data_IF_862608952852
#
_entry.id   IF_862608952852
#
_cell.length_a   1.000
_cell.length_b   1.000
_cell.length_c   1.000
_cell.angle_alpha   90.00
_cell.angle_beta   90.00
_cell.angle_gamma   90.00
#
_symmetry.space_group_name_H-M   'P 1'
#
loop_
_entity.id
_entity.type
_entity.pdbx_description
1 polymer ?
#
# COMPACT_ATOMS: atom_id res chain seq x y z
N UNK A 1 -8.41 8.17 8.28
CA UNK A 1 -8.70 7.00 7.69
C UNK A 1 -9.94 7.29 6.85
N UNK A 2 -10.01 6.87 5.86
CA UNK A 2 -11.25 7.13 4.68
C UNK A 2 -12.01 6.01 4.60
N UNK A 3 -13.30 6.04 4.10
CA UNK A 3 -14.14 5.04 3.67
C UNK A 3 -14.15 4.69 2.15
N UNK A 4 -13.64 3.33 1.28
CA UNK A 4 -13.72 3.36 -0.16
C UNK A 4 -13.31 4.37 -0.76
N UNK A 5 -12.25 5.34 -0.12
CA UNK A 5 -11.56 6.82 -0.67
C UNK A 5 -12.46 8.14 -0.77
N UNK A 6 -12.92 8.03 0.07
CA UNK A 6 -13.92 9.23 0.23
C UNK A 6 -13.79 10.07 0.81
N UNK A 7 -13.04 11.25 0.61
CA UNK A 7 -12.58 12.45 1.97
C UNK A 7 -13.73 12.58 2.88
N UNK A 8 -15.70 13.04 2.58
CA UNK A 8 -15.79 13.47 3.15
C UNK A 8 -16.42 12.40 4.53
N UNK A 9 -15.75 11.12 4.41
CA UNK A 9 -15.83 10.74 5.18
C UNK A 9 -14.67 9.97 6.02
N UNK A 10 -13.88 11.04 6.28
CA UNK A 10 -12.08 11.16 7.17
C UNK A 10 -12.58 10.60 8.69
N UNK A 11 -11.87 9.52 9.22
CA UNK A 11 -11.87 9.66 10.52
C UNK A 11 -10.26 9.94 10.94
N UNK A 12 -10.36 10.93 11.84
CA UNK A 12 -8.91 11.09 13.02
C UNK A 12 -9.09 10.26 13.72
N UNK A 13 -8.14 9.87 13.98
CA UNK A 13 -7.64 8.18 15.04
C UNK A 13 -6.74 8.97 15.68
N UNK A 14 -5.72 10.21 14.85
CA UNK A 14 -4.60 11.00 16.02
C UNK A 14 -4.29 12.12 15.14
N UNK A 15 -3.80 12.69 16.02
CA UNK A 15 -2.96 14.12 15.38
C UNK A 15 -1.99 13.84 15.40
N UNK A 16 -1.29 12.83 15.91
CA UNK A 16 0.21 12.91 16.03
C UNK A 16 0.81 11.34 15.03
N UNK A 17 0.83 11.58 13.84
CA UNK A 17 1.65 10.72 13.16
C UNK A 17 2.79 9.96 13.40
N UNK A 18 3.39 11.02 13.98
CA UNK A 18 4.82 10.19 14.66
C UNK A 18 4.35 9.16 16.13
N UNK A 19 3.90 10.18 16.81
CA UNK A 19 3.39 9.14 18.01
C UNK A 19 2.73 7.68 17.45
N UNK A 20 1.93 7.83 16.44
CA UNK A 20 1.56 6.98 15.67
C UNK A 20 2.57 5.86 15.42
N UNK A 21 3.24 6.22 14.51
CA UNK A 21 4.38 5.02 14.21
C UNK A 21 5.34 5.22 14.61
N UNK A 22 5.83 5.42 15.87
CA UNK A 22 6.31 4.98 16.91
C UNK A 22 5.28 3.82 17.46
N UNK A 23 4.14 3.92 17.49
CA UNK A 23 3.02 2.93 18.42
C UNK A 23 3.59 1.89 17.62
N UNK A 24 3.24 1.88 16.75
CA UNK A 24 2.79 0.32 15.76
C UNK A 24 4.40 -0.05 15.73
N UNK A 25 5.28 0.39 15.23
CA UNK A 25 6.65 0.17 15.68
C UNK A 25 7.45 -0.67 16.98
N UNK A 26 6.94 -0.45 17.99
CA UNK A 26 6.94 -0.49 19.54
C UNK A 26 5.51 -2.54 19.28
N UNK A 27 4.84 -2.21 18.78
CA UNK A 27 4.43 -3.37 18.25
C UNK A 27 4.84 -3.80 17.85
N UNK A 28 6.03 -3.80 17.23
CA UNK A 28 6.87 -4.99 16.48
C UNK A 28 5.94 -5.26 14.87
N UNK A 29 4.91 -3.96 14.44
CA UNK A 29 5.36 -3.81 13.03
C UNK A 29 6.67 -4.21 12.09
N UNK A 30 6.46 -4.98 11.44
CA UNK A 30 7.31 -5.44 10.43
C UNK A 30 7.58 -4.46 9.20
N UNK A 31 7.01 -3.56 8.58
CA UNK A 31 6.78 -2.54 7.98
C UNK A 31 5.97 -1.39 7.98
N UNK A 32 6.11 -0.07 8.13
CA UNK A 32 4.57 1.26 8.34
C UNK A 32 4.54 1.02 6.47
N UNK A 33 2.89 1.40 6.52
CA UNK A 33 2.20 1.98 5.72
C UNK A 33 1.99 2.86 5.20
N UNK A 34 2.81 4.16 4.82
CA UNK A 34 2.52 5.44 5.16
C UNK A 34 1.68 6.18 3.66
N UNK A 35 0.72 6.69 3.76
CA UNK A 35 -0.21 7.34 2.67
C UNK A 35 -0.02 8.68 3.13
N UNK A 36 0.67 10.16 2.17
CA UNK A 36 0.49 11.37 1.85
C UNK A 36 -0.71 11.52 0.82
N UNK A 37 -2.35 11.33 1.97
CA UNK A 37 -3.46 11.65 1.25
C UNK A 37 -3.79 12.97 0.48
N UNK A 38 -2.90 13.85 0.75
CA UNK A 38 -2.84 15.17 0.74
C UNK A 38 -2.16 15.19 -0.64
N UNK A 39 -1.13 14.84 -0.52
CA UNK A 39 -0.17 14.43 -1.85
C UNK A 39 -1.09 13.48 -3.03
N UNK A 40 -1.94 12.58 -2.73
CA UNK A 40 -2.26 11.55 -3.62
C UNK A 40 -3.59 12.41 -4.53
N UNK A 41 -4.08 13.31 -4.09
CA UNK A 41 -5.03 14.14 -4.35
C UNK A 41 -4.65 15.39 -5.10
N UNK A 42 -3.32 15.75 -4.47
CA UNK A 42 -2.75 17.31 -5.30
C UNK A 42 -1.98 16.93 -6.65
N UNK A 43 -1.17 15.06 -6.72
CA UNK A 43 -0.58 14.87 -7.27
C UNK A 43 0.67 15.60 -7.46
N UNK A 44 1.00 15.89 -6.48
CA UNK A 44 2.55 16.15 -5.83
C UNK A 44 2.49 16.04 -4.84
N UNK A 45 3.97 15.95 -3.90
CA UNK A 45 4.74 15.63 -2.52
C UNK A 45 3.60 16.70 -1.96
N UNK A 46 3.10 16.10 -0.57
CA UNK A 46 2.73 17.00 0.79
C UNK A 46 3.54 16.26 1.87
N UNK A 47 2.94 16.85 2.85
CA UNK A 47 3.56 16.39 4.11
C UNK A 47 4.88 15.88 4.42
N UNK A 48 5.76 16.70 3.84
CA UNK A 48 7.12 16.27 3.82
C UNK A 48 7.98 16.10 5.30
N UNK A 49 7.69 16.88 5.64
CA UNK A 49 8.33 17.48 7.27
C UNK A 49 7.94 16.34 8.25
N UNK A 50 6.67 15.58 8.24
CA UNK A 50 5.95 14.90 9.06
C UNK A 50 6.42 13.65 8.95
N UNK A 51 6.84 13.51 7.70
CA UNK A 51 7.40 11.95 6.90
C UNK A 51 8.88 11.73 7.18
N UNK A 52 9.76 13.32 6.83
CA UNK A 52 11.29 13.03 7.58
C UNK A 52 11.00 12.95 9.17
N UNK A 53 9.98 13.29 10.19
CA UNK A 53 10.13 12.97 11.17
C UNK A 53 9.45 11.29 11.64
N UNK A 54 8.56 11.05 10.65
CA UNK A 54 8.44 9.84 11.05
C UNK A 54 9.56 8.31 11.15
N UNK A 55 10.49 8.88 9.48
CA UNK A 55 11.56 8.58 9.13
C UNK A 55 12.72 8.26 10.41
N UNK A 56 12.95 9.49 11.13
CA UNK A 56 13.97 9.65 12.50
C UNK A 56 13.15 9.01 13.40
N UNK A 57 11.79 9.02 13.73
CA UNK A 57 11.88 8.12 15.20
C UNK A 57 11.55 6.74 14.91
N UNK A 58 11.48 6.43 13.78
CA UNK A 58 11.01 4.58 13.27
C UNK A 58 12.13 3.85 12.60
N UNK A 59 12.34 4.72 11.59
CA UNK A 59 13.02 4.05 10.22
C UNK A 59 14.07 3.00 10.13
N UNK A 60 15.21 3.35 10.88
CA UNK A 60 16.37 2.46 11.40
C UNK A 60 15.39 1.04 12.20
N UNK A 61 14.63 0.91 12.85
CA UNK A 61 14.07 -0.44 12.75
C UNK A 61 12.58 -0.91 12.44
N UNK A 62 12.08 0.51 11.83
CA UNK A 62 10.98 -0.32 10.92
C UNK A 62 10.59 0.24 9.54
N UNK A 63 10.92 -0.46 8.57
CA UNK A 63 11.06 -0.06 7.17
C UNK A 63 9.76 0.80 6.94
N UNK A 64 9.70 1.85 6.05
CA UNK A 64 8.65 2.65 5.45
C UNK A 64 7.89 2.37 4.48
N UNK A 65 6.88 2.04 4.22
CA UNK A 65 6.65 2.25 2.05
C UNK A 65 5.47 3.19 2.61
N UNK A 66 5.96 4.36 1.21
CA UNK A 66 5.31 5.22 1.52
C UNK A 66 4.86 5.43 0.14
N UNK A 67 3.23 6.03 -0.55
CA UNK A 67 2.65 6.27 -1.21
C UNK A 67 2.17 7.59 -1.12
N UNK A 68 1.54 7.76 -2.28
CA UNK A 68 0.57 9.67 -2.17
C UNK A 68 1.39 10.87 -3.05
N UNK A 69 1.48 11.08 -4.14
CA UNK A 69 1.37 11.77 -5.10
C UNK A 69 2.88 12.29 -5.91
N UNK A 70 3.70 10.86 -6.09
CA UNK A 70 4.66 10.70 -6.36
C UNK A 70 4.99 10.69 -8.19
N UNK A 71 5.63 11.48 -8.88
CA UNK A 71 5.30 11.45 -10.35
C UNK A 71 6.03 11.65 -11.25
N UNK A 72 7.41 11.87 -10.08
CA UNK A 72 9.13 12.06 -11.02
C UNK A 72 10.41 11.22 -10.34
N UNK A 73 11.56 11.24 -10.93
CA UNK A 73 12.10 10.48 -10.08
C UNK A 73 13.18 11.28 -9.38
N UNK A 74 13.18 12.70 -8.93
CA UNK A 74 13.66 13.49 -8.30
C UNK A 74 12.89 13.42 -6.61
N UNK A 75 11.38 13.11 -6.68
CA UNK A 75 10.39 12.82 -5.68
C UNK A 75 11.06 11.73 -5.15
N UNK A 76 11.24 10.58 -5.91
CA UNK A 76 11.85 9.32 -4.91
C UNK A 76 12.83 9.13 -4.89
N UNK A 77 13.70 10.03 -5.59
CA UNK A 77 15.08 10.51 -4.72
C UNK A 77 15.31 10.93 -3.46
N UNK A 78 14.87 11.80 -3.20
CA UNK A 78 14.22 12.88 -1.98
C UNK A 78 13.77 12.06 -0.86
N UNK A 79 13.33 10.72 -1.36
CA UNK A 79 11.90 10.08 -0.68
C UNK A 79 13.35 8.92 0.24
N UNK A 80 14.23 8.01 -0.94
CA UNK A 80 14.93 7.36 -0.56
C UNK A 80 15.80 7.86 0.79
N UNK A 81 16.97 9.16 0.11
CA UNK A 81 17.57 9.79 0.59
C UNK A 81 17.29 10.05 2.04
N UNK A 82 16.16 10.53 2.17
CA UNK A 82 15.40 10.93 3.70
C UNK A 82 15.21 9.64 4.47
N UNK A 83 15.48 8.14 3.91
CA UNK A 83 15.34 6.98 4.65
C UNK A 83 13.81 6.29 4.21
N UNK A 84 12.81 6.69 3.09
CA UNK A 84 12.24 5.85 3.04
C UNK A 84 12.53 4.21 2.54
N UNK A 85 11.85 3.63 2.89
CA UNK A 85 12.81 1.96 2.22
C UNK A 85 11.89 1.50 0.21
N UNK A 86 10.78 2.08 1.41
CA UNK A 86 10.03 1.91 -0.68
C UNK A 86 9.19 2.69 -0.97
N UNK A 87 9.06 2.68 -2.64
CA UNK A 87 8.04 4.09 -2.93
C UNK A 87 7.28 3.50 -3.63
N UNK A 88 5.50 3.65 -3.04
CA UNK A 88 4.73 3.25 -3.87
C UNK A 88 4.51 4.43 -4.81
N UNK A 89 3.82 3.70 -6.17
CA UNK A 89 4.03 4.23 -7.51
C UNK A 89 2.54 4.07 -7.96
N UNK A 90 1.45 4.74 -7.81
CA UNK A 90 0.14 4.35 -8.20
C UNK A 90 -0.42 5.01 -9.06
N UNK A 91 -1.03 5.88 -9.34
CA UNK A 91 -1.36 7.13 -10.73
C UNK A 91 -0.59 6.84 -11.65
N UNK A 92 0.75 7.05 -11.44
CA UNK A 92 1.75 7.14 -12.38
C UNK A 92 2.51 6.52 -12.65
N UNK A 93 2.18 4.82 -12.32
CA UNK A 93 2.55 4.02 -13.19
C UNK A 93 1.44 3.47 -14.11
N UNK A 94 0.34 3.47 -13.71
CA UNK A 94 -0.81 3.71 -14.75
C UNK A 94 -1.24 4.77 -16.26
N UNK A 95 -0.89 5.61 -15.46
CA UNK A 95 -0.67 6.52 -16.99
C UNK A 95 0.76 6.45 -17.60
N UNK A 96 1.78 6.42 -16.92
CA UNK A 96 3.08 6.24 -17.58
C UNK A 96 3.83 5.24 -17.38
N UNK A 97 3.48 3.86 -17.75
CA UNK A 97 4.17 2.45 -17.41
C UNK A 97 5.89 2.71 -17.39
N UNK A 98 5.84 3.86 -18.58
CA UNK A 98 7.45 3.99 -19.13
C UNK A 98 8.36 4.93 -17.66
N UNK A 99 7.48 5.80 -17.51
CA UNK A 99 8.08 5.99 -15.77
C UNK A 99 8.17 4.76 -14.83
N UNK A 100 7.61 4.09 -14.41
CA UNK A 100 7.53 3.09 -13.46
C UNK A 100 8.68 2.08 -13.79
N UNK A 101 9.10 2.06 -15.10
CA UNK A 101 9.93 1.46 -15.42
C UNK A 101 11.27 1.95 -15.57
N UNK A 102 11.31 3.08 -15.97
CA UNK A 102 12.62 3.90 -15.08
C UNK A 102 12.70 3.86 -13.89
N UNK A 103 11.99 4.30 -12.88
CA UNK A 103 12.01 4.23 -11.77
C UNK A 103 12.53 2.78 -11.00
N UNK A 104 12.24 1.72 -11.27
CA UNK A 104 12.66 0.43 -11.08
C UNK A 104 14.06 0.44 -11.71
N UNK A 105 14.58 1.14 -13.08
CA UNK A 105 16.00 0.74 -13.41
C UNK A 105 16.60 1.67 -11.90
N UNK A 106 16.33 2.89 -11.89
CA UNK A 106 17.12 3.83 -11.16
C UNK A 106 17.09 3.77 -9.53
N UNK A 107 16.16 3.09 -9.01
CA UNK A 107 16.27 2.48 -7.73
C UNK A 107 15.65 1.35 -7.27
N UNK A 108 16.60 0.19 -7.68
CA UNK A 108 16.72 -1.16 -7.42
C UNK A 108 15.95 -1.42 -6.13
N UNK A 109 14.94 -2.39 -6.29
CA UNK A 109 14.82 -2.92 -4.73
C UNK A 109 14.29 -1.75 -3.73
N UNK A 110 13.45 -0.65 -4.27
CA UNK A 110 12.81 0.49 -3.77
C UNK A 110 11.32 0.29 -3.92
N UNK A 111 10.93 -0.03 -5.25
CA UNK A 111 9.94 0.58 -6.11
C UNK A 111 8.61 -0.64 -6.22
N UNK A 112 7.71 -0.20 -5.55
CA UNK A 112 6.17 -0.91 -5.57
C UNK A 112 5.77 -0.41 -6.35
N UNK A 113 4.42 -1.06 -6.93
CA UNK A 113 3.91 -0.40 -7.76
C UNK A 113 2.10 -0.74 -6.91
N UNK A 114 1.55 0.45 -7.19
CA UNK A 114 0.41 0.47 -6.22
C UNK A 114 -1.10 0.37 -7.77
N UNK A 115 -1.86 -1.14 -7.71
CA UNK A 115 -2.86 -1.18 -8.37
C UNK A 115 -4.11 -1.43 -7.44
N UNK A 116 -4.90 -0.05 -7.79
CA UNK A 116 -5.96 -0.01 -6.70
C UNK A 116 -7.39 -0.44 -7.77
N UNK A 117 -8.08 -1.07 -7.59
CA UNK A 117 -9.67 -1.63 -8.10
C UNK A 117 -10.61 -1.90 -7.84
N UNK A 118 -11.45 -1.53 -8.40
CA UNK A 118 -12.91 -1.98 -8.08
C UNK A 118 -13.47 -2.99 -9.29
N UNK A 119 -13.91 -4.31 -9.05
CA UNK A 119 -14.90 -5.33 -10.13
C UNK A 119 -13.80 -5.52 -11.63
N UNK A 120 -12.26 -5.63 -10.72
CA UNK A 120 -11.28 -5.92 -11.53
C UNK A 120 -10.36 -4.70 -12.55
N UNK A 121 -11.19 -3.79 -12.21
CA UNK A 121 -11.08 -2.51 -12.99
C UNK A 121 -10.02 -1.14 -12.36
N UNK A 122 -8.76 -1.02 -12.43
CA UNK A 122 -7.91 -0.14 -12.32
C UNK A 122 -8.74 1.32 -11.97
N UNK A 123 -8.37 2.02 -10.69
CA UNK A 123 -8.87 3.40 -10.09
C UNK A 123 -7.42 4.09 -10.41
N UNK A 124 -7.40 5.49 -10.40
CA UNK A 124 -6.31 6.53 -10.66
C UNK A 124 -7.18 7.56 -10.04
N UNK A 125 -6.05 8.69 -9.74
CA UNK A 125 -6.35 10.18 -9.32
C UNK A 125 -6.98 9.60 -7.90
N UNK A 126 -6.80 9.34 -7.10
CA UNK A 126 -7.13 8.73 -5.60
C UNK A 126 -8.60 8.28 -5.71
N UNK A 127 -8.82 7.34 -6.62
CA UNK A 127 -10.30 6.74 -6.60
C UNK A 127 -10.54 7.37 -7.40
N UNK A 128 -10.81 8.47 -8.02
CA UNK A 128 -11.76 9.61 -8.53
C UNK A 128 -12.50 9.23 -9.82
N UNK A 129 -10.99 8.38 -10.89
CA UNK A 129 -11.44 8.34 -12.10
C UNK A 129 -11.32 6.49 -11.91
N UNK A 130 -12.05 5.63 -12.75
CA UNK A 130 -12.16 4.79 -13.43
C UNK A 130 -11.38 4.68 -14.85
N UNK A 131 -10.38 3.71 -14.73
CA UNK A 131 -9.98 2.97 -16.13
C UNK A 131 -10.74 2.14 -17.03
N UNK A 132 -10.55 2.07 -18.06
CA UNK A 132 -10.70 0.93 -18.54
C UNK A 132 -9.39 -0.27 -18.69
N UNK A 133 -8.28 -0.82 -18.10
CA UNK A 133 -8.01 -1.45 -17.42
C UNK A 133 -7.65 -2.09 -16.63
N UNK A 134 -7.66 -3.94 -17.34
CA UNK A 134 -8.23 -5.25 -16.32
C UNK A 134 -6.63 -5.01 -15.10
N UNK A 135 -6.83 -5.60 -13.96
CA UNK A 135 -5.87 -4.79 -12.71
C UNK A 135 -4.76 -6.53 -13.37
N UNK A 136 -5.25 -7.68 -13.60
CA UNK A 136 -4.81 -8.29 -13.85
C UNK A 136 -3.04 -8.54 -15.13
N UNK A 137 -4.48 -7.64 -16.27
CA UNK A 137 -3.58 -7.45 -17.58
C UNK A 137 -2.49 -6.28 -17.35
N UNK A 138 -2.66 -5.54 -16.63
CA UNK A 138 -1.75 -4.08 -16.23
C UNK A 138 -0.65 -4.86 -15.09
N UNK A 139 -0.88 -5.51 -14.07
CA UNK A 139 -0.26 -6.08 -13.36
C UNK A 139 1.15 -7.08 -14.38
N UNK A 140 0.59 -8.08 -15.35
CA UNK A 140 1.22 -8.57 -15.85
C UNK A 140 2.51 -7.82 -16.75
N UNK A 141 1.85 -6.84 -17.03
CA UNK A 141 2.80 -5.57 -18.08
C UNK A 141 3.96 -5.15 -17.38
N UNK A 142 3.85 -4.96 -15.74
CA UNK A 142 4.62 -4.65 -14.55
C UNK A 142 5.72 -5.65 -14.49
N UNK A 143 5.24 -6.91 -15.17
CA UNK A 143 5.71 -7.94 -14.46
C UNK A 143 7.70 -8.04 -14.47
N UNK A 144 8.05 -7.78 -15.80
CA UNK A 144 9.27 -7.30 -15.98
C UNK A 144 10.40 -6.47 -15.50
N UNK A 145 9.68 -5.68 -15.17
CA UNK A 145 10.09 -3.96 -14.28
C UNK A 145 11.47 -3.92 -13.32
N UNK A 146 10.97 -5.21 -12.95
CA UNK A 146 11.95 -5.10 -11.47
C UNK A 146 11.12 -4.66 -10.18
N UNK A 147 9.95 -4.91 -10.40
CA UNK A 147 9.32 -3.88 -8.89
C UNK A 147 9.54 -4.98 -7.62
N UNK A 148 10.01 -4.50 -6.55
CA UNK A 148 10.03 -5.04 -4.96
C UNK A 148 8.89 -6.29 -4.87
N UNK A 149 7.46 -5.22 -4.93
CA UNK A 149 5.93 -5.77 -4.82
C UNK A 149 4.93 -5.14 -5.44
N UNK A 150 3.89 -5.69 -5.98
CA UNK A 150 2.72 -4.74 -5.91
C UNK A 150 1.78 -4.57 -5.07
N UNK A 151 1.14 -3.95 -4.46
CA UNK A 151 0.65 -3.25 -3.23
C UNK A 151 -0.84 -3.84 -4.28
N UNK A 152 -1.85 -4.51 -4.03
CA UNK A 152 -3.48 -4.42 -4.43
C UNK A 152 -4.40 -4.41 -3.76
N UNK A 153 -5.22 -3.15 -4.11
CA UNK A 153 -6.11 -2.78 -3.13
C UNK A 153 -7.34 -2.97 -3.76
N UNK A 154 -8.34 -3.80 -2.96
CA UNK A 154 -10.00 -3.62 -3.53
C UNK A 154 -10.39 -2.76 -2.92
N UNK A 155 -10.45 -1.46 -3.92
CA UNK A 155 -11.24 -0.04 -2.82
C UNK A 155 -12.99 -0.45 -2.82
N UNK A 156 -13.44 -1.59 -3.59
CA UNK A 156 -14.76 -1.80 -2.64
C UNK A 156 -14.97 -2.17 -1.29
N UNK A 157 -13.59 -2.54 -1.03
CA UNK A 157 -13.78 -3.58 0.70
C UNK A 157 -12.58 -2.45 1.41
N UNK A 158 -12.09 -1.03 0.91
CA UNK A 158 -10.92 -0.53 1.80
C UNK A 158 -11.66 -0.04 2.69
N UNK A 159 -11.49 -0.04 4.33
CA UNK A 159 -12.21 0.65 5.11
C UNK A 159 -13.41 0.44 5.40
N UNK A 160 -14.29 -0.92 4.96
CA UNK A 160 -15.42 -1.66 5.43
C UNK A 160 -15.44 -2.84 6.39
N UNK A 161 -13.99 -3.37 6.48
CA UNK A 161 -13.85 -4.57 7.42
C UNK A 161 -14.62 -5.41 7.22
N UNK A 162 -14.62 -5.53 5.89
CA UNK A 162 -15.81 -6.60 5.61
C UNK A 162 -15.04 -8.40 5.11
N UNK A 163 -13.65 -8.18 5.60
CA UNK A 163 -12.22 -9.23 4.81
C UNK A 163 -11.71 -9.09 3.66
N UNK A 164 -10.80 -9.40 3.68
CA UNK A 164 -10.22 -9.26 2.27
C UNK A 164 -10.27 -10.25 1.14
N UNK A 165 -10.27 -9.63 -0.08
CA UNK A 165 -11.09 -10.40 -1.64
C UNK A 165 -9.64 -11.00 -2.04
N UNK A 166 -10.41 -12.49 -1.24
CA UNK A 166 -9.55 -13.80 -1.42
C UNK A 166 -9.54 -14.12 -2.44
N UNK A 167 -10.37 -14.09 -3.74
CA UNK A 167 -10.85 -14.50 -4.69
C UNK A 167 -9.98 -14.06 -5.71
N UNK A 168 -10.25 -12.04 -6.03
CA UNK A 168 -9.46 -11.59 -6.82
C UNK A 168 -8.21 -11.32 -6.69
N UNK A 169 -7.35 -11.41 -5.43
CA UNK A 169 -5.91 -11.76 -4.74
C UNK A 169 -5.76 -12.60 -5.41
N UNK A 170 -6.07 -13.87 -5.10
CA UNK A 170 -5.50 -15.16 -5.46
C UNK A 170 -5.68 -15.30 -7.11
N UNK A 171 -6.54 -14.31 -7.96
CA UNK A 171 -6.63 -14.48 -9.19
C UNK A 171 -5.55 -13.98 -10.11
N UNK A 172 -4.89 -12.74 -8.96
CA UNK A 172 -3.92 -11.94 -9.75
C UNK A 172 -2.51 -12.30 -8.82
N UNK A 173 -2.66 -12.72 -8.08
CA UNK A 173 -1.60 -13.85 -7.74
C UNK A 173 -0.80 -14.91 -8.67
N UNK A 174 -2.03 -15.65 -9.05
CA UNK A 174 -1.67 -16.84 -9.77
C UNK A 174 -1.01 -16.29 -11.14
N UNK A 175 -1.32 -14.79 -11.37
CA UNK A 175 -1.20 -14.46 -12.98
C UNK A 175 -0.03 -14.07 -13.11
N UNK A 176 0.66 -13.64 -11.94
CA UNK A 176 2.31 -12.88 -12.31
C UNK A 176 3.19 -13.77 -10.59
N UNK A 177 4.57 -13.21 -11.22
CA UNK A 177 5.51 -13.59 -10.57
C UNK A 177 5.93 -12.57 -9.23
N UNK A 178 5.45 -11.44 -9.22
CA UNK A 178 5.99 -9.91 -8.60
C UNK A 178 5.30 -10.39 -7.11
N UNK A 179 6.00 -10.72 -6.34
CA UNK A 179 5.41 -10.00 -4.58
C UNK A 179 4.17 -9.40 -4.37
N UNK A 180 3.03 -10.04 -4.14
CA UNK A 180 2.16 -9.10 -4.02
C UNK A 180 1.58 -9.00 -2.45
N UNK A 181 1.21 -7.53 -1.90
CA UNK A 181 0.54 -6.82 -0.66
C UNK A 181 -0.90 -6.93 -0.87
N UNK A 182 -1.08 -7.89 -0.03
CA UNK A 182 -2.84 -7.56 0.34
C UNK A 182 -3.16 -6.09 0.45
N UNK A 183 -4.46 -5.43 0.20
CA UNK A 183 -4.87 -4.24 0.73
C UNK A 183 -6.66 -3.83 0.61
N UNK A 184 -7.33 -3.95 1.28
CA UNK A 184 -8.58 -3.40 1.36
C UNK A 184 -9.28 -4.60 2.48
N UNK A 185 -10.23 -3.78 3.36
CA UNK A 185 -11.39 -4.87 4.11
C UNK A 185 -10.76 -5.52 5.02
N UNK A 186 -9.61 -5.49 5.35
CA UNK A 186 -8.80 -6.90 6.39
C UNK A 186 -9.61 -6.14 7.86
N UNK A 187 -10.03 -7.24 8.48
CA UNK A 187 -10.88 -7.22 9.69
C UNK A 187 -10.40 -8.10 10.65
N UNK A 188 -10.09 -9.19 11.09
CA UNK A 188 -9.70 -9.30 11.64
C UNK A 188 -8.68 -11.09 11.95
N UNK A 189 -8.14 -11.56 13.08
CA UNK A 189 -7.26 -12.69 13.35
C UNK A 189 -7.98 -13.51 12.05
N UNK A 190 -9.42 -14.09 11.89
CA UNK A 190 -9.77 -14.94 11.06
C UNK A 190 -9.34 -14.31 9.13
N UNK A 191 -9.49 -13.37 8.72
CA UNK A 191 -8.94 -12.87 7.96
C UNK A 191 -7.72 -13.23 7.78
N UNK A 192 -6.34 -12.52 8.48
CA UNK A 192 -5.40 -13.42 8.49
C UNK A 192 -4.68 -14.50 8.45
N UNK A 193 -5.45 -15.96 8.87
CA UNK A 193 -4.98 -17.32 9.13
C UNK A 193 -5.72 -17.53 7.61
N UNK A 194 -7.03 -17.03 6.40
CA UNK A 194 -7.42 -17.34 5.58
C UNK A 194 -6.20 -16.56 4.31
N UNK A 195 -5.88 -15.64 4.87
CA UNK A 195 -4.61 -15.16 3.57
C UNK A 195 -3.69 -15.96 3.64
N UNK A 196 -2.77 -16.59 5.19
CA UNK A 196 -2.09 -16.87 5.15
C UNK A 196 -1.79 -18.59 4.33
N UNK A 197 -3.14 -18.99 4.58
CA UNK A 197 -3.72 -20.26 4.23
C UNK A 197 -3.54 -20.76 2.73
N UNK A 198 -4.26 -19.68 2.07
CA UNK A 198 -4.63 -19.72 0.89
C UNK A 198 -3.88 -18.39 -0.28
N UNK A 199 -3.41 -18.00 0.05
CA UNK A 199 -3.09 -16.89 -0.59
C UNK A 199 -1.18 -16.82 -0.52
N UNK A 200 -0.64 -16.58 1.05
CA UNK A 200 0.76 -16.65 1.01
C UNK A 200 1.21 -18.04 0.12
N UNK A 201 0.55 -19.50 0.34
CA UNK A 201 1.55 -20.11 -0.75
C UNK A 201 1.43 -19.97 -2.29
N UNK A 202 0.82 -18.61 -2.62
CA UNK A 202 0.62 -18.28 -4.31
C UNK A 202 1.15 -16.99 -4.40
N UNK A 203 2.27 -16.21 -3.31
CA UNK A 203 2.77 -15.21 -3.28
C UNK A 203 2.79 -13.83 -3.12
N UNK A 204 1.58 -14.09 -2.41
CA UNK A 204 1.13 -13.04 -1.42
C UNK A 204 1.83 -13.02 -0.34
N UNK A 205 2.73 -11.76 0.09
CA UNK A 205 3.77 -11.79 0.75
C UNK A 205 3.69 -11.21 2.37
N UNK A 206 2.07 -10.38 1.90
CA UNK A 206 1.37 -9.44 2.84
C UNK A 206 0.68 -8.78 2.71
N UNK A 207 -0.28 -8.50 4.14
CA UNK A 207 -1.71 -7.70 3.82
C UNK A 207 -1.03 -6.06 4.76
N UNK A 208 -2.22 -5.29 4.15
CA UNK A 208 -1.91 -4.01 4.67
C UNK A 208 -3.20 -4.25 6.16
N UNK A 209 -2.73 -4.14 7.29
CA UNK A 209 -4.07 -3.61 8.16
C UNK A 209 -3.99 -2.34 8.41
N UNK A 210 -5.22 -1.66 8.30
CA UNK A 210 -5.92 -0.10 8.67
C UNK A 210 -6.76 0.10 9.48
N UNK A 211 -7.21 0.07 9.25
CA UNK A 211 -8.79 0.54 10.03
C UNK A 211 -8.85 0.01 11.05
N UNK A 212 -9.34 -1.60 11.07
CA UNK A 212 -9.61 -2.83 11.89
C UNK A 212 -8.41 -2.26 13.13
N UNK A 213 -7.27 -2.07 13.01
CA UNK A 213 -6.34 -1.58 13.85
C UNK A 213 -7.38 -0.33 15.08
N UNK A 214 -7.10 0.82 14.41
CA UNK A 214 -7.51 1.72 14.74
C UNK A 214 -8.78 1.58 15.59
N UNK A 215 -9.80 0.84 15.17
CA UNK A 215 -11.08 0.33 15.95
C UNK A 215 -11.09 -0.55 16.88
N UNK A 216 -10.01 -1.61 16.95
CA UNK A 216 -9.49 -2.34 17.95
C UNK A 216 -10.08 -3.58 17.10
N UNK A 217 -10.90 -3.49 16.54
CA UNK A 217 -11.41 -5.15 16.25
C UNK A 217 -10.24 -6.52 15.58
N UNK A 218 -9.05 -5.62 15.48
CA UNK A 218 -8.01 -6.60 14.68
C UNK A 218 -6.98 -6.00 15.98
N UNK A 219 -6.33 -7.11 16.60
CA UNK A 219 -5.53 -7.02 17.39
C UNK A 219 -4.02 -7.53 16.89
N UNK A 220 -3.49 -6.21 16.86
CA UNK A 220 -2.43 -6.07 16.00
C UNK A 220 -1.22 -7.55 16.52
N UNK A 221 -0.87 -7.81 17.66
CA UNK A 221 0.28 -8.86 17.94
C UNK A 221 -0.96 -10.09 18.09
N UNK A 222 -1.91 -10.70 18.02
CA UNK A 222 -2.57 -11.72 17.95
C UNK A 222 -2.44 -11.95 16.40
N UNK A 223 -2.76 -10.86 15.54
CA UNK A 223 -2.88 -11.01 13.88
C UNK A 223 -1.49 -11.42 13.58
N UNK A 224 -0.12 -10.92 14.12
CA UNK A 224 1.21 -11.32 14.21
C UNK A 224 1.66 -12.79 14.60
N UNK A 225 1.06 -13.38 15.73
CA UNK A 225 1.41 -14.69 15.73
C UNK A 225 0.85 -15.54 14.87
N UNK A 226 -0.64 -15.10 14.44
CA UNK A 226 -1.28 -16.00 13.58
C UNK A 226 -0.72 -15.82 12.26
N UNK A 227 -0.15 -14.82 11.44
CA UNK A 227 0.86 -15.14 10.50
C UNK A 227 2.21 -15.46 10.43
#
# INVERSE_FOLDING_TARGET
>A
RLQQGKMDTATVFSDDPVAMARHWAAQGAKRLHVVALNGAVAGRPKNEKVIREMIKAVGDKTPIQLGGGIRDLDTIESYIDAGVSYVIIGTAAVKNPGFLSDACYAFPGHIIAGLDAKDGKVAVEGWSKMTGHDVVDLAKKFEDYGLEALVYTDIGRDGMMTGVNIEATLKLAQAIKTPIIASGGLHGVKDVQALCAKLFPEGVVGAIAGRALYEGALDFKKAQAAA
#
